data_IF_016729601426
#
_entry.id   IF_016729601426
#
_cell.length_a   1.000
_cell.length_b   1.000
_cell.length_c   1.000
_cell.angle_alpha   90.00
_cell.angle_beta   90.00
_cell.angle_gamma   90.00
#
_symmetry.space_group_name_H-M   'P 1'
#
loop_
_entity.id
_entity.type
_entity.pdbx_description
1 polymer ?
#
# COMPACT_ATOMS: atom_id res chain seq x y z
N UNK A 1 -12.22 39.20 14.77
CA UNK A 1 -12.58 40.69 14.64
C UNK A 1 -12.58 41.07 13.03
N UNK A 2 -11.04 41.96 13.52
CA UNK A 2 -10.81 42.60 12.51
C UNK A 2 -10.60 42.43 11.17
N UNK A 3 -10.26 40.74 11.02
CA UNK A 3 -10.46 40.59 9.38
C UNK A 3 -11.68 39.97 9.27
N UNK A 4 -12.58 39.69 10.17
CA UNK A 4 -14.03 39.48 9.65
C UNK A 4 -14.55 40.60 9.27
N UNK A 5 -14.00 42.15 9.81
CA UNK A 5 -15.25 43.57 9.40
C UNK A 5 -14.45 43.83 7.98
N UNK A 6 -12.93 42.89 7.97
CA UNK A 6 -12.33 43.69 6.38
C UNK A 6 -12.94 42.65 5.26
N UNK A 7 -13.51 41.43 5.61
CA UNK A 7 -13.90 39.97 5.25
C UNK A 7 -15.26 41.01 4.46
N UNK A 8 -16.11 41.22 5.84
CA UNK A 8 -17.20 41.94 5.02
C UNK A 8 -17.55 43.47 4.44
N UNK A 9 -16.68 44.02 4.79
CA UNK A 9 -15.76 45.50 3.97
C UNK A 9 -15.54 45.16 2.58
N UNK A 10 -14.49 44.04 1.95
CA UNK A 10 -13.89 44.07 1.08
C UNK A 10 -15.46 43.02 0.08
N UNK A 11 -16.16 42.25 0.86
CA UNK A 11 -17.78 41.74 0.25
C UNK A 11 -18.20 42.53 -0.33
N UNK A 12 -18.50 43.44 0.54
CA UNK A 12 -19.21 44.91 0.44
C UNK A 12 -18.99 45.59 -0.77
N UNK A 13 -18.03 45.83 -0.71
CA UNK A 13 -16.86 46.45 -1.84
C UNK A 13 -16.79 45.74 -3.42
N UNK A 14 -16.92 44.39 -3.28
CA UNK A 14 -16.50 43.17 -4.48
C UNK A 14 -18.59 43.30 -4.37
N UNK A 15 -20.04 43.29 -4.12
CA UNK A 15 -20.76 43.22 -4.21
C UNK A 15 -21.02 45.00 -5.48
N UNK A 16 -20.41 45.77 -4.83
CA UNK A 16 -20.63 47.40 -5.47
C UNK A 16 -19.81 47.12 -6.41
N UNK A 17 -18.60 46.48 -6.68
CA UNK A 17 -17.67 46.19 -8.40
C UNK A 17 -18.50 45.35 -9.13
N UNK A 18 -19.53 44.38 -8.29
CA UNK A 18 -19.69 43.33 -9.21
C UNK A 18 -21.01 44.14 -10.09
N UNK A 19 -21.92 45.25 -9.37
CA UNK A 19 -23.08 45.82 -9.45
C UNK A 19 -22.54 47.11 -10.79
N UNK A 20 -21.30 47.17 -10.88
CA UNK A 20 -20.55 47.74 -11.63
C UNK A 20 -20.01 47.35 -12.76
N UNK A 21 -19.87 45.99 -12.72
CA UNK A 21 -19.25 44.82 -13.40
C UNK A 21 -17.57 45.38 -14.47
N UNK A 22 -16.95 46.33 -13.38
CA UNK A 22 -15.94 46.06 -13.23
C UNK A 22 -14.58 45.56 -12.47
N UNK A 23 -14.78 44.46 -12.17
CA UNK A 23 -13.81 43.25 -11.76
C UNK A 23 -14.62 41.61 -11.47
N UNK A 24 -13.60 40.89 -12.04
CA UNK A 24 -13.62 39.62 -12.16
C UNK A 24 -14.03 39.37 -10.59
N UNK A 25 -14.38 38.12 -9.86
CA UNK A 25 -14.58 37.77 -8.51
C UNK A 25 -12.56 37.27 -8.15
N UNK A 26 -12.48 36.50 -8.69
CA UNK A 26 -10.98 36.23 -9.04
C UNK A 26 -9.89 37.04 -8.76
N UNK A 27 -10.05 38.34 -9.77
CA UNK A 27 -9.06 39.44 -9.35
C UNK A 27 -9.29 39.73 -7.75
N UNK A 28 -10.71 39.69 -7.15
CA UNK A 28 -10.97 40.77 -6.09
C UNK A 28 -10.25 38.88 -5.04
N UNK A 29 -10.31 37.64 -5.31
CA UNK A 29 -9.88 37.17 -4.50
C UNK A 29 -8.36 37.16 -3.97
N UNK A 30 -7.85 37.39 -5.65
CA UNK A 30 -6.30 37.75 -5.61
C UNK A 30 -5.48 38.71 -4.53
N UNK A 31 -6.95 40.11 -4.54
CA UNK A 31 -6.60 40.97 -4.15
C UNK A 31 -6.87 40.73 -2.27
N UNK A 32 -7.16 39.48 -1.90
CA UNK A 32 -7.89 39.20 -0.89
C UNK A 32 -6.59 38.43 -0.46
N UNK A 33 -5.65 37.42 -0.81
CA UNK A 33 -4.95 36.78 -0.48
C UNK A 33 -3.69 37.90 -0.92
N UNK A 34 -3.52 38.69 -1.73
CA UNK A 34 -2.20 39.67 -1.56
C UNK A 34 -2.64 40.87 -0.05
N UNK A 35 -3.95 40.93 0.04
CA UNK A 35 -3.80 41.73 1.42
C UNK A 35 -3.81 40.66 2.48
N UNK A 36 -4.49 39.43 2.59
CA UNK A 36 -4.02 38.76 3.34
C UNK A 36 -2.30 38.45 3.77
N UNK A 37 -1.34 38.42 2.69
CA UNK A 37 0.11 38.11 2.51
C UNK A 37 0.52 39.65 2.72
N UNK A 38 -0.06 40.75 2.51
CA UNK A 38 0.65 42.18 2.86
C UNK A 38 -0.05 42.46 4.57
N UNK A 39 -0.90 41.93 5.13
CA UNK A 39 -0.67 42.18 6.26
C UNK A 39 -0.40 41.32 7.30
N UNK A 40 0.05 40.17 6.89
CA UNK A 40 0.99 38.97 7.17
C UNK A 40 2.59 39.38 7.09
N UNK A 41 2.73 40.13 6.41
CA UNK A 41 4.14 40.23 5.80
C UNK A 41 4.32 41.93 6.51
N UNK A 42 3.72 42.91 6.57
CA UNK A 42 3.80 43.99 7.74
C UNK A 42 3.95 43.32 8.58
N UNK A 43 2.65 42.39 9.50
CA UNK A 43 3.48 42.12 10.53
C UNK A 43 4.80 40.61 10.91
N UNK A 44 5.91 40.94 11.31
CA UNK A 44 6.79 39.94 11.38
C UNK A 44 5.88 39.13 12.37
N UNK A 45 5.55 38.09 12.15
CA UNK A 45 4.70 37.11 12.53
C UNK A 45 5.27 36.12 12.55
N UNK A 46 5.23 34.99 13.62
CA UNK A 46 6.05 33.79 13.58
C UNK A 46 5.13 32.95 13.61
N UNK A 47 5.10 31.85 13.28
CA UNK A 47 4.59 30.57 12.78
C UNK A 47 3.10 30.03 14.17
N UNK A 48 3.39 30.99 15.03
CA UNK A 48 2.65 31.27 16.62
C UNK A 48 1.41 32.11 16.35
N UNK A 49 1.28 32.84 15.60
CA UNK A 49 0.19 33.87 15.65
C UNK A 49 -0.73 33.96 15.07
N UNK A 50 -0.77 32.74 13.67
CA UNK A 50 -1.89 32.44 13.11
C UNK A 50 -3.04 31.91 14.04
N UNK A 51 -4.30 32.09 13.44
CA UNK A 51 -5.77 31.23 13.86
C UNK A 51 -6.20 30.79 13.10
N UNK A 52 -6.60 29.55 13.32
CA UNK A 52 -8.02 28.96 12.72
C UNK A 52 -8.28 29.31 11.19
N UNK A 53 -9.22 30.64 12.04
CA UNK A 53 -9.93 31.16 10.99
C UNK A 53 -9.12 32.03 9.71
N UNK A 54 -8.00 32.06 10.14
CA UNK A 54 -6.76 32.67 8.99
C UNK A 54 -6.15 31.29 7.89
N UNK A 55 -6.45 30.19 8.21
CA UNK A 55 -6.27 29.15 7.63
C UNK A 55 -7.78 28.27 6.50
N UNK A 56 -8.91 28.76 7.16
CA UNK A 56 -10.16 28.63 6.69
C UNK A 56 -10.06 29.96 5.07
N UNK A 57 -10.01 31.00 5.56
CA UNK A 57 -9.65 32.55 4.59
C UNK A 57 -8.84 31.99 3.76
N UNK A 58 -7.46 31.74 4.04
CA UNK A 58 -6.65 30.96 2.99
C UNK A 58 -6.97 30.53 2.07
N UNK A 59 -7.89 29.42 2.71
CA UNK A 59 -8.06 28.01 1.82
C UNK A 59 -8.92 28.72 0.43
N UNK A 60 -10.11 29.45 0.85
CA UNK A 60 -11.44 29.46 0.64
C UNK A 60 -10.74 30.82 -0.56
N UNK A 61 -9.68 32.09 -0.25
CA UNK A 61 -9.40 32.52 -1.39
C UNK A 61 -8.96 31.99 -2.22
N UNK A 62 -7.31 31.19 -1.78
CA UNK A 62 -6.76 30.03 -3.12
C UNK A 62 -8.05 29.69 -4.08
N UNK A 63 -8.54 28.95 -3.02
CA UNK A 63 -9.51 27.72 -4.11
C UNK A 63 -10.54 28.95 -5.47
N UNK A 64 -10.83 30.10 -4.68
CA UNK A 64 -11.36 30.76 -5.92
C UNK A 64 -11.04 31.31 -6.56
N UNK A 65 -9.17 31.77 -6.21
CA UNK A 65 -8.35 31.87 -7.41
C UNK A 65 -8.11 30.69 -8.74
N UNK A 66 -8.55 29.80 -8.41
CA UNK A 66 -8.31 28.31 -8.66
C UNK A 66 -9.45 28.08 -9.74
N UNK A 67 -10.91 27.98 -9.39
CA UNK A 67 -11.84 28.10 -9.82
C UNK A 67 -12.13 28.96 -11.10
N UNK A 68 -11.29 30.86 -10.47
CA UNK A 68 -11.74 31.40 -11.90
C UNK A 68 -10.81 31.61 -13.01
N UNK A 69 -9.56 30.23 -12.68
CA UNK A 69 -8.67 30.77 -13.82
C UNK A 69 -7.49 31.54 -13.53
N UNK A 70 -7.28 31.91 -12.34
CA UNK A 70 -5.89 32.69 -12.11
C UNK A 70 -5.05 32.02 -11.27
N UNK A 71 -4.46 31.35 -12.01
CA UNK A 71 -3.42 30.15 -11.71
C UNK A 71 -2.12 30.89 -11.45
N UNK A 72 -1.66 32.01 -12.84
CA UNK A 72 -0.60 32.02 -12.95
C UNK A 72 -0.22 33.00 -11.50
N UNK A 73 -1.08 34.28 -11.25
CA UNK A 73 -1.05 34.78 -10.42
C UNK A 73 -0.90 34.40 -8.56
N UNK A 74 -1.36 33.35 -8.73
CA UNK A 74 -1.66 32.51 -7.75
C UNK A 74 -0.09 32.13 -7.40
N UNK A 75 0.62 31.31 -8.08
CA UNK A 75 1.79 30.99 -8.50
C UNK A 75 3.08 31.92 -8.08
N UNK A 76 2.75 32.73 -9.11
CA UNK A 76 3.54 34.17 -8.63
C UNK A 76 3.23 34.57 -7.23
N UNK A 77 2.54 34.86 -6.61
CA UNK A 77 2.40 34.92 -5.16
C UNK A 77 3.13 33.85 -4.37
N UNK A 78 2.88 32.41 -4.74
CA UNK A 78 3.47 31.56 -3.74
C UNK A 78 4.72 31.68 -4.08
N UNK A 79 5.52 31.58 -5.29
CA UNK A 79 6.74 32.37 -5.53
C UNK A 79 8.02 33.44 -4.93
N UNK A 80 7.09 33.83 -4.72
CA UNK A 80 7.41 35.17 -4.11
C UNK A 80 8.34 35.14 -2.65
N UNK A 81 9.44 35.19 -2.57
CA UNK A 81 10.41 34.93 -1.35
C UNK A 81 9.61 35.96 -0.39
N UNK A 82 9.10 36.98 -0.29
CA UNK A 82 8.33 38.12 1.32
C UNK A 82 7.15 37.18 1.67
N UNK A 83 6.72 36.31 1.22
CA UNK A 83 5.37 35.02 1.43
C UNK A 83 5.50 34.21 2.21
N UNK A 84 6.83 33.57 1.61
CA UNK A 84 7.61 31.42 2.05
C UNK A 84 7.32 31.64 3.54
N UNK A 85 7.11 32.51 4.87
CA UNK A 85 6.76 31.94 6.33
C UNK A 85 5.36 31.58 6.21
N UNK A 86 4.55 32.56 5.25
CA UNK A 86 2.96 32.46 4.81
C UNK A 86 2.91 30.95 4.45
N UNK A 87 3.08 30.86 3.29
CA UNK A 87 3.32 29.51 2.13
C UNK A 87 3.84 28.09 2.94
N UNK A 88 5.11 28.76 3.81
CA UNK A 88 5.74 27.10 4.76
C UNK A 88 4.67 26.59 5.89
N UNK A 89 3.28 27.45 6.26
CA UNK A 89 2.70 27.29 7.70
C UNK A 89 1.35 27.20 7.00
N UNK A 90 0.83 27.98 5.92
CA UNK A 90 -0.93 27.71 5.36
C UNK A 90 -0.69 27.15 3.68
N UNK A 91 -0.16 27.10 3.48
CA UNK A 91 0.68 26.62 1.97
C UNK A 91 -0.40 25.08 1.64
N UNK A 92 -0.33 24.34 2.54
CA UNK A 92 -0.68 23.12 2.53
C UNK A 92 -2.27 23.04 2.06
N UNK A 93 -3.17 24.23 2.81
CA UNK A 93 -4.64 24.23 2.70
C UNK A 93 -4.66 24.61 1.10
N UNK A 94 -3.90 24.63 0.08
CA UNK A 94 -4.15 24.86 -1.46
C UNK A 94 -4.22 23.76 -1.72
N UNK A 95 -3.48 22.55 -1.27
CA UNK A 95 -3.61 21.09 -1.68
C UNK A 95 -4.86 20.25 -2.41
N UNK A 96 -6.06 20.10 -1.67
CA UNK A 96 -6.88 19.81 -2.24
C UNK A 96 -7.68 20.66 -2.92
N UNK A 97 -7.57 22.04 -3.43
CA UNK A 97 -8.32 22.57 -3.83
C UNK A 97 -7.30 22.14 -5.27
N UNK A 98 -5.97 22.25 -5.07
CA UNK A 98 -5.09 21.78 -6.41
C UNK A 98 -5.61 20.11 -7.13
N UNK A 99 -5.42 19.61 -6.23
CA UNK A 99 -5.56 17.88 -6.36
C UNK A 99 -7.22 17.79 -6.75
N UNK A 100 -8.21 18.56 -6.40
CA UNK A 100 -9.18 18.19 -7.46
C UNK A 100 -9.40 19.01 -8.55
N UNK A 101 -8.77 20.08 -8.90
CA UNK A 101 -8.53 20.83 -10.64
C UNK A 101 -7.60 19.29 -11.39
N UNK A 102 -6.71 18.59 -10.83
CA UNK A 102 -5.88 17.80 -11.61
C UNK A 102 -6.97 16.62 -11.52
N UNK A 103 -7.79 16.05 -11.25
CA UNK A 103 -8.64 14.86 -11.23
C UNK A 103 -9.89 15.41 -12.02
N UNK A 104 -10.45 16.55 -11.66
CA UNK A 104 -11.57 17.01 -12.92
C UNK A 104 -11.40 17.71 -14.22
N UNK A 105 -10.10 18.22 -14.48
CA UNK A 105 -10.37 19.23 -15.34
C UNK A 105 -9.80 18.52 -16.76
N UNK A 106 -10.06 18.02 -17.83
CA UNK A 106 -9.61 17.33 -18.86
C UNK A 106 -8.89 18.57 -19.98
N UNK A 107 -8.72 19.87 -19.69
CA UNK A 107 -8.30 21.18 -20.14
C UNK A 107 -6.84 20.86 -20.14
N UNK A 108 -5.54 20.00 -20.73
CA UNK A 108 -4.58 19.69 -21.10
C UNK A 108 -3.24 20.88 -20.46
N UNK A 109 -3.74 22.02 -21.45
CA UNK A 109 -2.94 23.60 -21.12
C UNK A 109 -2.95 23.74 -20.16
N UNK A 110 -3.89 23.63 -19.13
CA UNK A 110 -4.36 24.24 -17.99
C UNK A 110 -3.39 23.54 -16.51
N UNK A 111 -3.34 22.15 -16.98
CA UNK A 111 -3.26 20.92 -16.06
C UNK A 111 -1.59 20.78 -15.61
N UNK A 112 -0.75 21.27 -16.63
CA UNK A 112 0.98 21.70 -16.21
C UNK A 112 0.97 22.76 -15.23
N UNK A 113 0.14 23.79 -15.38
CA UNK A 113 0.02 25.07 -14.11
C UNK A 113 -0.15 24.12 -12.61
N UNK A 114 -1.49 23.32 -13.10
CA UNK A 114 -1.72 22.88 -11.24
C UNK A 114 -0.67 21.84 -11.42
N UNK A 115 0.11 20.92 -11.95
CA UNK A 115 1.20 20.20 -11.34
C UNK A 115 2.59 21.10 -10.74
N UNK A 116 2.89 22.20 -11.40
CA UNK A 116 3.68 23.12 -10.89
C UNK A 116 3.50 23.97 -9.84
N UNK A 117 1.79 24.30 -9.45
CA UNK A 117 1.65 24.74 -8.28
C UNK A 117 1.58 23.39 -7.25
N UNK A 118 1.39 22.29 -7.58
CA UNK A 118 1.24 21.23 -6.14
C UNK A 118 2.88 20.84 -6.17
N UNK A 119 3.68 20.71 -7.28
CA UNK A 119 5.39 20.80 -6.90
C UNK A 119 5.96 22.21 -6.19
N UNK A 120 5.24 23.37 -6.01
CA UNK A 120 6.13 24.16 -5.25
C UNK A 120 5.39 23.83 -4.28
N UNK A 121 3.98 23.76 -3.94
CA UNK A 121 3.44 23.40 -2.56
C UNK A 121 4.30 22.40 -1.78
N UNK A 122 4.64 21.55 -2.39
CA UNK A 122 5.48 20.01 -1.77
C UNK A 122 6.74 20.80 -1.80
N UNK A 123 7.13 21.24 -2.34
CA UNK A 123 8.59 22.28 -2.32
C UNK A 123 8.76 23.15 -0.98
N UNK A 124 7.62 24.51 -0.70
CA UNK A 124 7.35 25.03 0.37
C UNK A 124 7.25 24.79 1.37
N UNK A 125 6.08 24.06 1.93
CA UNK A 125 5.09 24.10 2.50
C UNK A 125 5.82 23.02 3.70
N UNK A 126 5.29 23.49 4.72
CA UNK A 126 5.66 22.58 6.42
C UNK A 126 5.27 21.02 5.68
N UNK A 127 6.17 20.37 6.13
CA UNK A 127 5.97 18.69 5.70
C UNK A 127 4.97 17.82 6.19
N UNK A 128 4.96 18.40 7.88
CA UNK A 128 4.14 17.39 8.87
C UNK A 128 3.11 17.58 8.58
N UNK A 129 2.09 18.92 8.21
CA UNK A 129 0.71 19.41 8.07
C UNK A 129 0.45 18.68 6.69
N UNK A 130 1.65 19.06 5.52
CA UNK A 130 1.46 18.60 4.18
C UNK A 130 1.00 17.15 4.05
N UNK A 131 1.95 16.69 5.02
CA UNK A 131 1.93 14.71 5.28
C UNK A 131 0.38 14.80 5.22
N UNK A 132 -0.35 15.20 6.42
CA UNK A 132 -1.41 14.51 6.88
C UNK A 132 -2.75 15.16 5.83
N UNK A 133 -2.73 16.59 5.19
CA UNK A 133 -3.00 17.04 4.23
C UNK A 133 -3.37 16.32 3.01
N UNK A 134 -2.04 15.47 2.24
CA UNK A 134 -2.00 14.89 1.35
C UNK A 134 -2.64 13.46 1.65
N UNK A 135 -2.91 13.03 2.97
CA UNK A 135 -3.25 11.24 3.33
C UNK A 135 -5.04 11.99 3.01
N UNK A 136 -5.31 12.82 3.92
CA UNK A 136 -6.96 12.95 4.24
C UNK A 136 -7.09 13.20 3.05
N UNK A 137 -7.17 13.67 1.49
CA UNK A 137 -7.01 13.50 -0.44
C UNK A 137 -6.76 12.01 -0.03
N UNK A 138 -6.42 11.03 0.28
CA UNK A 138 -6.19 9.80 -0.27
C UNK A 138 -7.40 9.40 0.36
N UNK A 139 -7.65 9.42 1.70
CA UNK A 139 -8.48 8.61 2.54
C UNK A 139 -10.28 9.34 1.74
N UNK A 140 -9.85 10.31 1.33
CA UNK A 140 -11.53 10.88 1.05
C UNK A 140 -12.40 10.23 -0.31
N UNK A 141 -11.79 9.59 -1.67
CA UNK A 141 -12.43 9.06 -2.57
C UNK A 141 -12.98 7.79 -2.33
N UNK A 142 -14.03 7.13 -3.09
CA UNK A 142 -14.46 6.19 -3.31
C UNK A 142 -14.50 5.32 -4.82
N UNK A 143 -14.62 4.31 -4.74
CA UNK A 143 -14.94 3.22 -6.43
C UNK A 143 -13.64 3.50 -6.91
N UNK A 144 -13.76 4.09 -8.26
CA UNK A 144 -12.74 4.30 -9.60
C UNK A 144 -12.21 5.61 -9.28
N UNK A 145 -12.26 6.47 -8.68
CA UNK A 145 -11.67 7.55 -7.83
C UNK A 145 -10.81 7.56 -7.09
N UNK A 146 -10.55 6.31 -6.51
CA UNK A 146 -9.64 6.10 -5.65
C UNK A 146 -8.22 5.91 -5.94
N UNK A 147 -8.21 4.69 -7.38
CA UNK A 147 -6.59 4.47 -8.00
C UNK A 147 -6.10 5.81 -8.96
N UNK A 148 -7.27 6.81 -9.20
CA UNK A 148 -6.54 8.12 -9.56
C UNK A 148 -6.12 9.26 -8.85
N UNK A 149 -6.56 9.09 -7.57
CA UNK A 149 -5.93 9.69 -6.61
C UNK A 149 -4.08 9.18 -6.24
N UNK A 150 -4.73 7.72 -5.77
CA UNK A 150 -3.56 7.22 -5.26
C UNK A 150 -2.63 7.37 -6.21
N UNK A 151 -2.59 7.30 -7.69
CA UNK A 151 -1.72 7.27 -8.47
C UNK A 151 -0.86 8.54 -8.80
N UNK A 152 -1.70 9.57 -8.79
CA UNK A 152 -1.62 11.54 -8.72
C UNK A 152 -0.34 11.05 -7.20
N UNK A 153 -0.96 11.23 -6.61
CA UNK A 153 0.14 11.56 -4.81
C UNK A 153 0.77 10.58 -4.12
N UNK A 154 1.23 9.73 -4.90
CA UNK A 154 2.23 8.84 -4.43
C UNK A 154 3.31 9.42 -4.60
N UNK A 155 3.76 10.07 -5.53
CA UNK A 155 5.00 10.79 -6.07
C UNK A 155 5.42 12.04 -5.05
N UNK A 156 4.10 13.23 -4.64
CA UNK A 156 4.01 14.02 -3.55
C UNK A 156 4.42 13.85 -2.34
N UNK A 157 3.93 12.21 -1.77
CA UNK A 157 3.77 11.76 -0.37
C UNK A 157 4.98 11.20 -0.14
N UNK A 158 5.84 10.43 -1.12
CA UNK A 158 6.88 10.16 -1.29
C UNK A 158 8.20 11.17 -0.80
N UNK A 159 8.20 12.36 -1.53
CA UNK A 159 8.97 13.49 -1.27
C UNK A 159 8.72 14.09 -0.41
N UNK A 160 7.60 14.10 0.62
CA UNK A 160 7.03 15.00 1.66
C UNK A 160 8.08 13.94 2.85
N UNK A 161 7.44 12.58 2.72
CA UNK A 161 8.13 11.92 3.41
C UNK A 161 9.68 11.73 3.50
N UNK A 162 10.44 12.01 2.48
CA UNK A 162 11.76 11.76 2.29
C UNK A 162 12.24 13.25 3.04
N UNK A 163 11.76 14.62 3.26
CA UNK A 163 11.93 15.51 3.58
C UNK A 163 11.73 15.65 5.32
N UNK A 164 10.95 14.76 6.10
CA UNK A 164 11.10 14.59 7.38
C UNK A 164 12.08 13.90 8.32
N UNK A 165 12.60 14.85 8.43
CA UNK A 165 14.12 14.72 9.47
C UNK A 165 13.66 13.83 10.94
N UNK A 166 12.32 13.68 11.27
CA UNK A 166 12.41 12.60 12.12
C UNK A 166 11.18 12.05 12.47
N UNK A 167 10.66 10.96 13.04
CA UNK A 167 9.29 10.20 13.12
C UNK A 167 8.97 9.37 11.79
N UNK A 168 10.19 9.26 11.12
CA UNK A 168 9.84 8.84 9.59
C UNK A 168 9.22 7.45 9.24
N UNK A 169 9.98 6.64 10.24
CA UNK A 169 9.27 5.45 10.81
C UNK A 169 7.76 5.68 10.51
N UNK A 170 7.19 6.29 11.56
CA UNK A 170 5.57 6.24 12.04
C UNK A 170 5.06 7.15 10.81
N UNK A 171 5.46 8.25 10.01
CA UNK A 171 5.23 8.72 8.91
C UNK A 171 5.02 7.70 7.62
N UNK A 172 6.01 6.77 7.15
CA UNK A 172 5.68 5.86 6.27
C UNK A 172 4.68 4.99 6.82
N UNK A 173 4.88 4.40 7.92
CA UNK A 173 3.12 3.10 8.57
C UNK A 173 2.31 4.17 8.01
N UNK A 174 2.10 5.67 8.66
CA UNK A 174 0.57 6.02 8.59
C UNK A 174 0.53 6.40 6.94
N UNK A 175 1.43 6.27 6.36
CA UNK A 175 1.61 6.33 4.31
C UNK A 175 0.96 5.15 3.98
N UNK A 176 1.64 4.07 4.41
CA UNK A 176 1.47 2.73 3.95
C UNK A 176 -0.02 2.19 4.44
N UNK A 177 -0.54 2.41 5.43
CA UNK A 177 -1.73 2.20 6.23
C UNK A 177 -2.48 2.46 5.34
N UNK A 178 -2.82 3.80 5.10
CA UNK A 178 -4.10 4.43 4.59
C UNK A 178 -3.78 4.60 2.70
N UNK A 179 -2.91 3.85 2.36
CA UNK A 179 -3.21 3.67 0.87
C UNK A 179 -3.72 2.37 1.20
N UNK A 180 -2.86 1.39 1.63
CA UNK A 180 -3.99 0.08 1.70
C UNK A 180 -4.70 0.41 1.65
N UNK A 181 -5.57 0.74 3.09
CA UNK A 181 -6.60 0.99 3.43
C UNK A 181 -7.65 1.22 2.14
N UNK A 182 -7.40 2.01 1.68
CA UNK A 182 -8.17 2.69 0.14
C UNK A 182 -7.64 1.62 -0.67
N UNK A 183 -6.90 0.83 -1.24
CA UNK A 183 -6.69 0.14 -1.97
C UNK A 183 -7.12 -0.82 -1.99
N UNK A 184 -7.85 -1.34 -0.74
CA UNK A 184 -8.45 -2.73 -0.36
C UNK A 184 -9.81 -2.48 -0.42
N UNK A 185 -10.24 -1.25 -1.28
CA UNK A 185 -11.91 -1.47 -1.37
C UNK A 185 -11.89 -1.32 -2.66
N UNK A 186 -11.19 -1.62 -3.75
CA UNK A 186 -10.83 -1.91 -4.85
C UNK A 186 -10.98 -3.61 -4.93
N UNK A 187 -12.29 -4.11 -6.45
CA UNK A 187 -12.47 -4.99 -6.57
C UNK A 187 -11.01 -5.41 -6.95
N UNK A 188 -10.63 -6.60 -6.79
CA UNK A 188 -9.71 -7.87 -7.16
C UNK A 188 -10.08 -8.32 -8.63
N UNK A 189 -9.42 -7.75 -9.48
CA UNK A 189 -9.97 -9.00 -10.53
C UNK A 189 -9.50 -10.09 -10.80
N UNK A 190 -10.61 -10.99 -11.56
CA UNK A 190 -10.31 -12.45 -11.81
C UNK A 190 -10.21 -13.18 -12.98
N UNK A 191 -10.55 -12.53 -13.66
CA UNK A 191 -10.40 -12.73 -15.64
C UNK A 191 -9.65 -12.00 -16.24
N UNK A 192 -8.70 -12.52 -17.59
CA UNK A 192 -8.13 -11.85 -17.89
C UNK A 192 -8.07 -10.26 -18.77
N UNK A 193 -9.58 -10.63 -19.04
CA UNK A 193 -10.27 -9.15 -19.62
C UNK A 193 -10.13 -7.81 -18.63
N UNK A 194 -10.35 -8.48 -17.25
CA UNK A 194 -10.57 -7.28 -16.31
C UNK A 194 -8.98 -7.32 -15.91
N UNK A 195 -8.10 -8.50 -16.03
CA UNK A 195 -6.71 -7.53 -15.63
C UNK A 195 -6.14 -6.65 -16.77
N UNK A 196 -6.29 -6.52 -17.55
CA UNK A 196 -6.26 -6.11 -18.87
C UNK A 196 -6.67 -5.01 -18.86
N UNK A 197 -7.72 -4.69 -18.63
CA UNK A 197 -8.95 -3.74 -18.71
C UNK A 197 -8.72 -2.42 -17.76
N UNK A 198 -7.86 -3.12 -16.18
CA UNK A 198 -8.06 -2.52 -15.28
C UNK A 198 -8.53 -1.63 -14.07
N UNK A 199 -10.34 -1.75 -14.60
CA UNK A 199 -11.53 -0.58 -14.81
C UNK A 199 -11.21 0.20 -13.42
N UNK A 200 -10.81 -0.35 -12.16
CA UNK A 200 -10.71 0.41 -11.46
C UNK A 200 -9.32 0.82 -10.86
N UNK A 201 -8.59 -0.05 -11.91
CA UNK A 201 -6.73 0.54 -11.44
C UNK A 201 -6.11 0.02 -10.52
N UNK A 202 -6.47 -1.20 -9.87
CA UNK A 202 -5.97 -2.08 -8.75
C UNK A 202 -4.62 -2.44 -9.06
N UNK A 203 -4.33 -2.93 -10.59
CA UNK A 203 -3.20 -3.59 -10.96
C UNK A 203 -2.12 -2.36 -10.66
N UNK A 204 -2.39 -0.63 -11.70
CA UNK A 204 -1.65 0.07 -11.64
C UNK A 204 -1.49 0.39 -10.25
N UNK A 205 -2.20 0.51 -8.91
CA UNK A 205 -2.07 0.95 -8.01
C UNK A 205 -1.29 0.00 -7.24
N UNK A 206 -1.12 -1.46 -7.49
CA UNK A 206 -0.30 -2.26 -6.65
C UNK A 206 1.01 -1.80 -7.76
N UNK A 207 1.20 -1.57 -8.44
CA UNK A 207 3.12 -1.83 -9.21
C UNK A 207 2.88 -0.04 -9.09
N UNK A 208 2.45 0.72 -8.64
CA UNK A 208 2.71 2.08 -7.87
C UNK A 208 3.11 2.16 -6.46
N UNK A 209 2.92 1.07 -5.82
CA UNK A 209 2.85 1.04 -4.27
C UNK A 209 3.97 0.22 -4.47
N UNK A 210 4.35 -0.83 -5.24
CA UNK A 210 5.63 -1.07 -4.83
C UNK A 210 6.85 -0.01 -4.93
N UNK A 211 6.62 0.75 -6.26
CA UNK A 211 7.53 1.71 -6.26
C UNK A 211 7.99 2.86 -5.55
N UNK A 212 6.85 3.22 -4.57
CA UNK A 212 7.00 3.58 -3.43
C UNK A 212 7.24 3.10 -2.46
N UNK A 213 6.95 2.23 -2.36
CA UNK A 213 7.89 1.23 -0.90
C UNK A 213 9.27 1.22 -1.10
N UNK A 214 9.55 0.73 -2.29
CA UNK A 214 11.23 0.34 -2.75
C UNK A 214 12.37 1.09 -1.88
N UNK A 215 12.24 2.35 -2.23
CA UNK A 215 13.35 3.09 -1.14
C UNK A 215 13.12 3.08 0.08
N UNK A 216 11.93 2.52 0.66
CA UNK A 216 12.27 2.74 2.26
C UNK A 216 12.26 0.94 2.67
N UNK A 217 12.49 0.20 1.48
CA UNK A 217 13.11 -1.12 2.26
C UNK A 217 14.38 -1.05 1.71
N UNK A 218 15.10 -0.19 0.77
CA UNK A 218 16.48 0.02 0.34
C UNK A 218 16.97 0.40 1.32
N UNK A 219 16.44 1.36 2.31
CA UNK A 219 16.77 2.23 3.40
C UNK A 219 17.22 1.07 4.65
N UNK A 220 16.36 0.26 4.71
CA UNK A 220 16.17 -0.27 5.94
C UNK A 220 17.60 -1.52 5.66
N UNK A 221 17.96 -2.44 4.35
CA UNK A 221 18.53 -3.22 4.34
C UNK A 221 20.20 -2.73 4.28
N UNK A 222 20.29 -0.90 3.33
CA UNK A 222 21.82 -0.82 3.93
C UNK A 222 22.11 0.05 5.22
N UNK A 223 21.26 0.18 6.26
CA UNK A 223 21.20 0.73 7.62
C UNK A 223 21.17 -0.27 8.41
N UNK A 224 21.75 -1.18 9.00
CA UNK A 224 21.93 -2.13 9.99
C UNK A 224 21.70 -1.66 11.75
N UNK A 225 22.13 -0.52 11.82
CA UNK A 225 22.26 -0.31 13.28
C UNK A 225 21.63 1.03 13.84
N UNK A 226 20.73 1.18 13.08
CA UNK A 226 19.47 2.51 13.93
C UNK A 226 18.80 2.00 14.47
N UNK A 227 18.19 2.98 15.35
CA UNK A 227 16.63 1.79 16.15
C UNK A 227 15.90 2.53 15.40
N UNK A 228 15.52 3.49 14.97
CA UNK A 228 14.36 4.31 14.01
C UNK A 228 14.33 3.52 12.34
N UNK A 229 15.13 2.52 11.97
CA UNK A 229 15.02 1.72 11.22
C UNK A 229 14.50 0.36 11.54
N UNK A 230 14.41 -0.14 12.71
CA UNK A 230 13.71 -1.30 13.57
C UNK A 230 11.66 -0.58 13.61
N UNK A 231 11.70 0.47 13.69
CA UNK A 231 10.62 0.96 13.60
C UNK A 231 10.10 0.88 12.47
N UNK A 232 10.85 1.05 11.63
CA UNK A 232 10.52 1.19 9.82
C UNK A 232 10.30 0.07 9.42
N UNK A 233 10.88 -1.30 9.84
CA UNK A 233 11.28 -2.72 9.67
C UNK A 233 9.85 -3.05 9.90
N UNK A 234 9.25 -2.77 11.16
CA UNK A 234 7.83 -3.12 11.93
C UNK A 234 6.88 -2.56 10.75
N UNK A 235 6.66 -1.46 10.45
CA UNK A 235 5.67 -1.02 10.02
C UNK A 235 5.93 -1.15 8.62
N UNK A 236 7.24 -1.77 7.58
CA UNK A 236 6.75 -1.96 6.45
C UNK A 236 6.75 -3.45 6.58
N UNK A 237 6.96 -4.53 7.39
CA UNK A 237 6.28 -5.88 7.85
C UNK A 237 4.65 -5.80 7.91
N UNK A 238 4.25 -4.76 8.56
CA UNK A 238 3.03 -5.17 8.61
C UNK A 238 1.93 -4.15 7.26
N UNK A 239 2.67 -3.55 6.01
CA UNK A 239 2.47 -3.07 5.50
C UNK A 239 2.20 -5.05 4.22
N UNK A 240 3.61 -5.37 4.12
CA UNK A 240 3.83 -6.38 3.75
C UNK A 240 2.59 -8.02 4.17
N UNK A 241 2.27 -7.66 5.19
CA UNK A 241 1.04 -9.04 6.09
C UNK A 241 0.11 -8.19 5.35
N UNK A 242 -0.42 -6.77 5.69
CA UNK A 242 -1.29 -6.12 4.50
C UNK A 242 -1.65 -6.83 3.39
N UNK A 243 -0.80 -6.52 2.68
CA UNK A 243 -0.71 -6.77 1.01
C UNK A 243 -0.61 -8.50 0.20
N UNK A 244 -0.73 -9.67 1.86
CA UNK A 244 -0.61 -10.89 1.26
C UNK A 244 -1.84 -11.16 1.93
N UNK A 245 -2.62 -10.58 3.26
CA UNK A 245 -4.14 -10.21 2.73
C UNK A 245 -5.14 -10.17 1.94
N UNK A 246 -4.35 -8.87 1.26
CA UNK A 246 -5.67 -8.38 0.21
C UNK A 246 -4.62 -7.14 -0.44
N UNK A 247 -4.43 -7.48 -1.66
CA UNK A 247 -5.41 -8.02 -2.53
C UNK A 247 -5.06 -9.84 -2.99
N UNK A 248 -4.08 -10.36 -2.42
CA UNK A 248 -2.73 -11.17 -2.88
C UNK A 248 -4.24 -13.02 -2.58
N UNK A 249 -4.93 -12.72 -1.38
CA UNK A 249 -5.70 -13.94 -0.92
C UNK A 249 -6.80 -14.07 -1.80
N UNK A 250 -6.93 -13.62 -2.52
CA UNK A 250 -8.48 -13.19 -3.36
C UNK A 250 -8.08 -13.48 -5.05
N UNK A 251 -7.03 -12.96 -5.00
CA UNK A 251 -6.23 -12.78 -6.60
C UNK A 251 -6.48 -14.35 -7.24
N UNK A 252 -6.56 -14.16 -8.59
CA UNK A 252 -6.37 -15.48 -9.10
C UNK A 252 -5.76 -15.28 -10.05
N UNK A 253 -4.48 -16.26 -9.93
CA UNK A 253 -3.54 -16.01 -10.64
C UNK A 253 -3.37 -17.33 -12.54
N UNK A 254 -3.38 -16.81 -13.57
CA UNK A 254 -3.40 -17.32 -14.47
C UNK A 254 -2.42 -18.16 -14.84
N UNK A 255 -2.56 -19.71 -15.27
CA UNK A 255 -1.78 -20.68 -15.81
C UNK A 255 -0.83 -19.70 -16.96
N UNK A 256 0.41 -20.62 -16.99
CA UNK A 256 1.61 -19.71 -17.34
C UNK A 256 1.50 -20.04 -18.75
N UNK A 257 1.09 -18.86 -20.16
CA UNK A 257 1.08 -18.99 -20.76
C UNK A 257 2.65 -18.13 -21.48
N UNK A 258 3.07 -19.03 -22.24
CA UNK A 258 4.60 -18.09 -22.88
C UNK A 258 4.65 -16.91 -23.62
N UNK A 259 3.33 -16.73 -23.93
CA UNK A 259 2.87 -15.09 -24.29
C UNK A 259 2.18 -14.40 -23.75
N UNK A 260 3.04 -12.98 -23.36
CA UNK A 260 2.25 -11.74 -23.05
C UNK A 260 1.70 -11.42 -21.88
N UNK A 261 3.24 -10.87 -20.86
CA UNK A 261 2.92 -9.94 -19.92
C UNK A 261 2.81 -10.73 -18.57
N UNK A 262 4.05 -10.24 -17.76
CA UNK A 262 3.63 -10.95 -16.16
C UNK A 262 2.41 -10.32 -16.02
N UNK A 263 2.13 -11.07 -15.31
CA UNK A 263 0.47 -11.20 -14.26
C UNK A 263 0.57 -9.95 -13.31
N UNK A 264 0.41 -8.72 -13.16
CA UNK A 264 0.21 -7.59 -12.13
C UNK A 264 0.20 -8.64 -11.29
N UNK A 265 -0.65 -8.98 -10.39
CA UNK A 265 -0.28 -9.56 -9.49
C UNK A 265 0.12 -10.39 -8.64
N UNK A 266 0.84 -11.31 -9.75
CA UNK A 266 2.16 -12.18 -9.59
C UNK A 266 3.33 -11.17 -9.51
N UNK A 267 3.71 -10.26 -10.58
CA UNK A 267 4.37 -9.33 -9.67
C UNK A 267 4.50 -8.74 -8.62
N UNK A 268 3.48 -8.15 -8.19
CA UNK A 268 3.04 -7.88 -6.73
C UNK A 268 3.37 -8.70 -5.71
N UNK A 269 2.64 -9.73 -5.79
CA UNK A 269 3.24 -11.01 -4.78
C UNK A 269 4.90 -10.90 -5.00
N UNK A 270 5.55 -11.12 -5.93
CA UNK A 270 7.16 -11.32 -5.82
C UNK A 270 7.71 -10.12 -5.20
N UNK A 271 7.34 -8.83 -5.87
CA UNK A 271 7.85 -8.01 -4.81
C UNK A 271 7.61 -7.88 -3.68
N UNK A 272 6.61 -7.99 -3.06
CA UNK A 272 6.16 -7.92 -1.29
C UNK A 272 6.44 -9.43 -1.03
N UNK A 273 7.24 -10.23 -1.28
CA UNK A 273 7.79 -11.79 -0.89
C UNK A 273 9.35 -11.21 -0.55
N UNK A 274 9.59 -10.41 -1.64
CA UNK A 274 10.96 -9.99 -1.79
C UNK A 274 11.26 -9.08 -1.01
N UNK A 275 9.90 -7.92 -0.51
CA UNK A 275 10.59 -7.40 0.36
C UNK A 275 10.64 -8.10 2.18
N UNK A 276 9.55 -9.21 2.08
CA UNK A 276 9.44 -9.84 3.17
C UNK A 276 11.87 -10.70 3.73
N UNK A 277 12.04 -10.82 2.73
CA UNK A 277 13.26 -11.48 2.90
C UNK A 277 14.53 -10.40 3.10
N UNK A 278 14.14 -9.26 1.81
CA UNK A 278 14.83 -8.19 2.48
C UNK A 278 14.78 -7.45 4.17
N UNK A 279 13.78 -7.64 4.26
CA UNK A 279 13.49 -6.78 5.72
C UNK A 279 14.45 -7.56 7.15
N UNK A 280 14.92 -8.70 6.49
CA UNK A 280 15.63 -9.97 7.64
C UNK A 280 14.45 -10.96 8.35
N UNK A 281 13.02 -10.99 7.53
CA UNK A 281 12.44 -12.31 8.03
C UNK A 281 12.11 -12.87 6.58
N UNK A 282 13.33 -14.20 6.17
CA UNK A 282 12.96 -14.65 4.96
C UNK A 282 11.44 -15.60 5.34
N UNK A 283 10.98 -15.58 4.32
CA UNK A 283 9.46 -15.98 4.66
C UNK A 283 9.55 -17.67 5.06
N UNK A 284 10.39 -18.47 4.81
CA UNK A 284 10.92 -19.87 5.18
C UNK A 284 10.95 -19.91 6.50
N UNK A 285 11.49 -18.88 7.56
CA UNK A 285 11.63 -18.74 9.01
C UNK A 285 10.27 -17.96 9.25
N UNK A 286 9.13 -17.38 8.69
CA UNK A 286 7.85 -17.21 8.81
C UNK A 286 7.09 -18.12 8.57
N UNK A 287 7.43 -19.48 7.65
CA UNK A 287 6.51 -20.63 7.82
C UNK A 287 6.28 -22.06 8.84
N UNK A 288 8.01 -21.72 9.01
CA UNK A 288 8.56 -22.82 9.78
C UNK A 288 8.31 -22.68 11.38
N UNK A 289 7.83 -21.54 12.00
CA UNK A 289 8.01 -20.88 13.19
C UNK A 289 6.34 -20.40 13.17
N UNK A 290 5.38 -20.72 12.37
CA UNK A 290 4.25 -20.54 12.75
C UNK A 290 3.29 -21.50 13.06
N UNK A 291 2.57 -21.16 14.52
CA UNK A 291 2.27 -22.41 15.21
C UNK A 291 3.01 -23.02 16.52
N UNK A 292 3.97 -22.87 16.64
CA UNK A 292 4.69 -22.45 17.68
C UNK A 292 4.54 -21.90 18.89
N UNK A 293 4.33 -22.52 20.31
CA UNK A 293 3.26 -21.96 21.80
C UNK A 293 4.87 -21.27 22.24
N UNK A 294 5.83 -20.51 21.20
CA UNK A 294 6.78 -19.87 21.77
C UNK A 294 7.32 -19.14 20.94
N UNK A 295 6.22 -17.76 21.07
CA UNK A 295 6.25 -16.34 20.42
C UNK A 295 7.49 -16.14 20.75
N UNK A 296 8.70 -16.36 20.22
CA UNK A 296 10.10 -15.47 20.14
C UNK A 296 10.08 -14.97 19.27
N UNK A 297 8.54 -13.89 18.66
CA UNK A 297 8.61 -12.92 18.34
C UNK A 297 8.17 -11.51 19.17
N UNK A 298 9.33 -11.02 19.54
CA UNK A 298 9.58 -9.77 20.36
C UNK A 298 9.31 -8.56 20.48
N UNK A 299 7.95 -8.74 19.27
CA UNK A 299 7.44 -7.42 18.54
C UNK A 299 6.04 -8.12 17.93
N UNK A 300 4.93 -6.66 18.90
CA UNK A 300 4.10 -6.97 19.11
C UNK A 300 3.34 -7.17 19.79
N UNK A 301 2.72 -6.34 20.73
CA UNK A 301 1.63 -6.85 22.14
C UNK A 301 0.12 -6.83 20.45
N UNK A 302 0.23 -7.48 20.11
CA UNK A 302 -0.87 -8.09 19.44
C UNK A 302 -2.15 -8.79 20.02
N UNK A 303 -2.95 -7.68 20.09
CA UNK A 303 -4.52 -8.27 20.59
C UNK A 303 -5.49 -9.30 19.28
N UNK A 304 -5.88 -10.36 20.41
CA UNK A 304 -6.61 -11.53 19.94
C UNK A 304 -7.63 -10.98 18.31
N UNK A 305 -7.47 -10.14 17.72
CA UNK A 305 -8.26 -9.93 16.29
C UNK A 305 -7.00 -9.69 15.56
N UNK A 306 -5.72 -9.63 15.36
CA UNK A 306 -4.70 -9.60 14.77
C UNK A 306 -4.19 -11.18 14.48
N UNK A 307 -4.50 -12.32 15.41
CA UNK A 307 -4.03 -13.56 15.15
C UNK A 307 -4.90 -14.08 13.61
N UNK A 308 -5.90 -13.84 13.90
CA UNK A 308 -6.64 -14.16 12.28
C UNK A 308 -6.19 -13.14 11.00
N UNK A 309 -5.40 -12.44 11.28
CA UNK A 309 -5.30 -11.95 9.91
C UNK A 309 -4.07 -12.23 9.24
N UNK A 310 -3.15 -12.29 10.46
CA UNK A 310 -1.41 -13.34 10.44
C UNK A 310 -2.16 -14.05 9.23
N UNK A 311 -3.05 -15.46 10.22
CA UNK A 311 -3.26 -16.12 9.49
C UNK A 311 -3.84 -16.03 7.80
N UNK A 312 -4.66 -15.67 7.67
CA UNK A 312 -5.08 -15.29 6.33
C UNK A 312 -3.67 -14.64 5.16
N UNK A 313 -3.33 -13.79 5.92
CA UNK A 313 -1.31 -13.13 5.63
C UNK A 313 -0.96 -14.57 5.04
N UNK A 314 -0.47 -15.57 5.96
CA UNK A 314 -0.19 -16.72 6.04
C UNK A 314 -0.30 -17.63 5.10
N UNK A 315 -2.03 -18.17 4.73
CA UNK A 315 -2.33 -18.57 3.84
C UNK A 315 -2.03 -18.64 2.65
N UNK A 316 -2.34 -17.60 2.07
CA UNK A 316 -2.05 -16.78 1.20
C UNK A 316 -0.34 -16.62 0.59
N UNK A 317 0.40 -16.41 1.55
CA UNK A 317 1.85 -16.63 1.78
C UNK A 317 2.24 -17.80 1.26
N UNK A 318 2.16 -19.17 1.59
CA UNK A 318 1.64 -20.45 1.66
C UNK A 318 1.42 -20.88 0.22
N UNK A 319 -0.07 -20.51 -0.43
CA UNK A 319 -0.20 -20.56 -1.48
C UNK A 319 0.68 -20.32 -2.42
N UNK A 320 1.27 -18.81 -2.59
CA UNK A 320 1.90 -18.00 -3.17
C UNK A 320 3.15 -18.47 -3.71
N UNK A 321 3.39 -19.52 -2.40
CA UNK A 321 5.15 -19.87 -2.67
C UNK A 321 5.00 -21.56 -3.62
N UNK A 322 4.09 -22.00 -2.43
CA UNK A 322 4.08 -23.66 -2.79
C UNK A 322 3.20 -23.63 -3.83
N UNK A 323 1.84 -23.12 -3.82
CA UNK A 323 1.24 -23.63 -5.52
C UNK A 323 1.95 -22.92 -6.54
N UNK A 324 1.83 -21.47 -6.88
CA UNK A 324 2.30 -20.27 -7.39
C UNK A 324 3.79 -20.46 -7.78
N UNK A 325 4.52 -21.20 -7.16
CA UNK A 325 6.04 -21.41 -6.98
C UNK A 325 7.02 -20.30 -7.05
N UNK A 326 6.52 -19.05 -6.27
CA UNK A 326 6.96 -17.40 -6.27
C UNK A 326 7.95 -17.76 -5.04
N UNK A 327 9.70 -18.00 -5.45
CA UNK A 327 10.38 -17.55 -4.87
C UNK A 327 11.00 -19.02 -3.71
N UNK A 328 10.07 -20.24 -4.48
CA UNK A 328 10.36 -21.78 -3.89
C UNK A 328 11.79 -22.09 -3.75
N UNK A 329 12.96 -21.51 -4.60
CA UNK A 329 14.16 -21.69 -4.93
C UNK A 329 14.74 -21.04 -3.52
N UNK A 330 14.03 -20.39 -2.45
CA UNK A 330 14.61 -19.88 -1.29
C UNK A 330 14.21 -21.09 -0.19
N UNK A 331 13.29 -21.77 0.02
CA UNK A 331 13.44 -22.55 0.75
C UNK A 331 14.35 -24.13 0.47
N UNK A 332 14.59 -23.88 1.73
CA UNK A 332 15.64 -25.63 1.63
C UNK A 332 14.40 -26.71 1.17
N UNK A 333 15.28 -27.56 0.44
CA UNK A 333 14.63 -28.46 -0.09
C UNK A 333 14.56 -29.77 0.87
N UNK A 334 13.59 -29.54 1.94
CA UNK A 334 12.84 -30.45 2.47
C UNK A 334 12.19 -32.16 1.99
N UNK A 335 13.69 -32.69 1.44
CA UNK A 335 12.70 -34.31 1.03
C UNK A 335 12.68 -34.82 2.65
N UNK A 336 11.40 -34.68 2.77
CA UNK A 336 11.11 -35.35 4.14
C UNK A 336 11.53 -36.93 4.46
N UNK A 337 12.17 -36.66 5.36
CA UNK A 337 12.48 -38.55 5.69
C UNK A 337 11.68 -39.60 5.35
N UNK A 338 10.25 -38.95 5.49
CA UNK A 338 8.89 -39.65 5.25
C UNK A 338 9.38 -41.28 3.83
N UNK A 339 9.77 -40.22 2.85
CA UNK A 339 10.23 -41.06 1.11
C UNK A 339 11.85 -42.38 1.79
N UNK A 340 12.07 -42.07 2.80
CA UNK A 340 13.21 -42.87 3.04
C UNK A 340 12.95 -44.31 3.79
N UNK A 341 11.62 -43.65 4.19
CA UNK A 341 11.19 -44.95 5.36
C UNK A 341 10.70 -46.41 4.42
N UNK A 342 10.24 -46.21 3.15
CA UNK A 342 9.39 -47.05 2.01
C UNK A 342 10.99 -47.82 1.35
N UNK A 343 12.11 -46.96 1.50
CA UNK A 343 12.96 -47.88 0.79
C UNK A 343 13.80 -48.85 1.73
N UNK A 344 13.80 -48.75 3.28
CA UNK A 344 14.44 -49.75 4.10
C UNK A 344 13.40 -51.28 3.99
N UNK A 345 12.45 -51.75 3.42
CA UNK A 345 11.86 -52.83 3.41
C UNK A 345 12.45 -53.75 2.21
N UNK A 346 12.96 -52.99 1.34
CA UNK A 346 13.17 -53.93 0.01
C UNK A 346 14.67 -54.34 -0.03
N UNK A 347 15.50 -54.57 1.10
CA UNK A 347 16.77 -54.83 1.00
C UNK A 347 16.22 -56.46 1.56
N UNK A 348 16.11 -57.28 0.85
CA UNK A 348 16.33 -59.18 0.85
C UNK A 348 15.42 -59.61 -0.49
N UNK A 349 16.35 -59.55 -1.45
CA UNK A 349 16.69 -60.62 -2.02
C UNK A 349 16.92 -60.30 -4.17
N UNK A 350 18.10 -60.65 -4.03
CA UNK A 350 19.05 -61.05 -5.62
C UNK A 350 18.69 -60.26 -6.38
N UNK A 351 20.10 -59.62 -7.16
CA UNK A 351 20.64 -59.30 -8.57
C UNK A 351 19.28 -60.65 -9.73
N UNK A 352 18.85 -59.16 -10.61
CA UNK A 352 19.25 -59.75 -11.92
C UNK A 352 18.94 -58.08 -13.16
N UNK A 353 19.22 -57.95 -14.04
CA UNK A 353 19.57 -56.80 -14.82
C UNK A 353 18.43 -56.98 -15.73
N UNK A 354 17.95 -55.49 -16.30
CA UNK A 354 17.26 -55.00 -17.29
C UNK A 354 15.86 -55.24 -17.85
N UNK A 355 15.00 -54.27 -17.66
CA UNK A 355 13.95 -53.75 -18.53
C UNK A 355 13.56 -52.55 -18.30
N UNK A 356 13.63 -51.81 -18.70
CA UNK A 356 12.79 -50.44 -18.59
C UNK A 356 11.36 -50.35 -18.30
N UNK A 357 10.53 -50.63 -17.45
CA UNK A 357 9.10 -50.11 -16.80
C UNK A 357 8.35 -49.68 -15.54
N UNK A 358 8.57 -47.79 -15.44
CA UNK A 358 7.91 -47.83 -14.06
C UNK A 358 6.84 -47.26 -14.65
N UNK A 359 5.65 -48.35 -14.78
CA UNK A 359 4.35 -47.48 -14.69
C UNK A 359 3.55 -46.81 -13.61
N UNK A 360 3.17 -45.91 -13.53
CA UNK A 360 2.52 -45.29 -12.29
C UNK A 360 0.99 -44.75 -12.98
N UNK A 361 0.22 -45.37 -11.92
CA UNK A 361 -1.22 -45.77 -12.04
C UNK A 361 -1.80 -44.29 -11.03
N UNK A 362 -2.60 -43.37 -11.10
CA UNK A 362 -3.55 -43.03 -10.09
C UNK A 362 -5.00 -43.21 -10.80
N UNK A 363 -5.37 -43.54 -9.49
CA UNK A 363 -7.16 -44.27 -9.76
C UNK A 363 -7.34 -45.45 -10.06
N UNK A 364 -6.11 -46.48 -10.65
CA UNK A 364 -6.48 -47.44 -11.68
C UNK A 364 -6.47 -46.87 -13.02
N UNK A 365 -5.69 -45.83 -13.78
CA UNK A 365 -5.96 -45.13 -14.74
C UNK A 365 -3.88 -44.93 -14.73
N UNK A 366 -3.37 -45.27 -15.78
CA UNK A 366 -1.88 -45.48 -16.02
C UNK A 366 -1.84 -44.07 -16.52
N UNK A 367 -0.83 -43.53 -15.94
CA UNK A 367 -0.24 -42.06 -16.44
C UNK A 367 0.32 -42.21 -18.25
N UNK A 368 0.25 -41.03 -19.25
CA UNK A 368 -0.26 -41.23 -20.40
C UNK A 368 1.31 -41.22 -20.46
N UNK A 369 1.74 -41.87 -21.91
CA UNK A 369 3.50 -42.15 -21.86
C UNK A 369 4.13 -40.64 -22.43
N UNK A 370 4.83 -40.63 -21.16
CA UNK A 370 5.58 -39.15 -21.24
C UNK A 370 6.93 -39.12 -20.51
N UNK A 371 7.53 -38.35 -21.31
CA UNK A 371 9.39 -38.19 -20.53
C UNK A 371 9.61 -38.38 -19.23
N UNK A 372 10.23 -38.34 -18.66
CA UNK A 372 10.55 -38.80 -17.77
C UNK A 372 10.67 -38.05 -16.56
N UNK A 373 11.33 -36.87 -17.21
CA UNK A 373 11.08 -35.36 -16.69
C UNK A 373 10.12 -35.10 -15.95
N UNK A 374 8.86 -34.82 -16.93
CA UNK A 374 7.70 -34.77 -17.00
C UNK A 374 7.06 -35.86 -15.65
N UNK A 375 7.64 -37.11 -15.73
CA UNK A 375 7.02 -37.59 -14.76
C UNK A 375 7.35 -37.52 -13.64
N UNK A 376 8.44 -37.08 -13.35
CA UNK A 376 9.05 -36.63 -12.04
C UNK A 376 8.24 -35.37 -11.67
N UNK A 377 8.08 -34.34 -12.83
CA UNK A 377 7.06 -33.26 -12.17
C UNK A 377 6.13 -33.21 -11.86
N UNK A 378 5.39 -34.34 -12.59
CA UNK A 378 3.72 -34.87 -11.96
C UNK A 378 3.82 -35.40 -11.14
N UNK A 379 5.12 -36.23 -10.67
CA UNK A 379 4.49 -37.14 -9.15
C UNK A 379 4.85 -35.87 -8.11
N UNK A 380 5.79 -35.01 -8.57
CA UNK A 380 5.89 -34.12 -7.60
C UNK A 380 5.21 -32.93 -6.99
N UNK A 381 4.30 -32.69 -7.88
CA UNK A 381 3.57 -31.62 -8.00
C UNK A 381 1.72 -32.75 -7.17
N UNK A 382 1.69 -34.15 -7.47
CA UNK A 382 1.07 -35.20 -6.69
C UNK A 382 1.33 -35.29 -5.40
N UNK A 383 2.83 -35.56 -4.93
CA UNK A 383 3.30 -35.67 -3.45
C UNK A 383 2.83 -34.55 -2.18
N UNK A 384 3.37 -33.28 -3.63
CA UNK A 384 3.14 -31.65 -3.25
C UNK A 384 1.54 -31.57 -2.84
N UNK A 385 0.54 -31.92 -3.76
CA UNK A 385 -0.91 -31.65 -3.32
C UNK A 385 -1.22 -33.17 -2.08
N UNK A 386 -0.73 -33.88 -2.11
CA UNK A 386 -1.36 -34.78 -0.81
C UNK A 386 -0.27 -34.28 0.61
N UNK A 387 0.69 -33.73 0.69
CA UNK A 387 1.57 -33.03 2.04
C UNK A 387 0.63 -32.39 1.73
N UNK A 388 -0.10 -31.12 1.45
CA UNK A 388 -1.01 -30.35 1.40
C UNK A 388 -2.35 -30.59 2.04
N UNK A 389 -2.85 -31.52 2.04
CA UNK A 389 -3.95 -32.16 2.19
C UNK A 389 -3.67 -32.72 3.11
N UNK A 390 -2.66 -33.28 3.64
CA UNK A 390 -2.38 -33.84 5.16
C UNK A 390 -2.34 -32.45 6.27
N UNK A 391 -1.29 -31.54 5.74
CA UNK A 391 -0.98 -30.54 6.44
C UNK A 391 -2.49 -29.76 6.95
N UNK A 392 -3.49 -29.66 5.95
CA UNK A 392 -4.73 -29.06 6.27
C UNK A 392 -5.68 -29.85 7.17
N UNK A 393 -5.57 -31.57 6.72
CA UNK A 393 -6.37 -32.47 7.88
C UNK A 393 -5.80 -32.07 9.30
N UNK A 394 -3.96 -31.98 9.25
CA UNK A 394 -3.79 -31.99 10.61
C UNK A 394 -4.39 -30.98 11.22
N UNK A 395 -4.76 -29.60 10.61
CA UNK A 395 -5.00 -28.50 11.08
C UNK A 395 -6.57 -28.92 11.52
N UNK A 396 -7.01 -28.66 10.62
CA UNK A 396 -8.41 -29.06 10.67
C UNK A 396 -8.75 -30.24 12.46
N UNK A 397 -7.96 -30.95 12.30
CA UNK A 397 -8.13 -32.02 13.65
C UNK A 397 -7.52 -31.32 15.01
N UNK A 398 -6.48 -30.43 14.72
CA UNK A 398 -5.90 -29.36 15.91
C UNK A 398 -7.35 -28.45 16.23
N UNK A 399 -7.68 -27.60 15.18
CA UNK A 399 -9.12 -26.64 15.77
C UNK A 399 -9.74 -27.57 16.49
N UNK A 400 -10.56 -28.66 15.92
CA UNK A 400 -11.83 -29.81 16.75
C UNK A 400 -11.12 -29.55 17.80
N UNK A 401 -10.09 -29.89 18.01
CA UNK A 401 -9.49 -30.89 19.41
C UNK A 401 -9.59 -29.19 20.33
N UNK A 402 -9.51 -28.35 20.09
CA UNK A 402 -9.42 -26.54 20.69
C UNK A 402 -11.05 -26.60 20.63
N UNK A 403 -11.39 -26.52 19.78
CA UNK A 403 -13.06 -26.30 19.89
C UNK A 403 -13.58 -27.08 21.37
N UNK A 404 -13.31 -28.46 20.84
CA UNK A 404 -14.27 -29.38 22.09
C UNK A 404 -13.11 -28.89 23.44
N UNK A 405 -11.69 -28.68 23.94
CA UNK A 405 -11.60 -28.11 24.98
C UNK A 405 -12.08 -27.01 25.60
N UNK A 406 -12.58 -25.79 24.23
CA UNK A 406 -13.14 -24.57 25.35
C UNK A 406 -14.78 -24.68 25.46
N UNK A 407 -15.25 -25.78 24.71
CA UNK A 407 -16.95 -25.96 25.40
C UNK A 407 -16.72 -26.65 26.72
N UNK A 408 -15.84 -28.10 27.04
CA UNK A 408 -16.36 -28.42 28.20
C UNK A 408 -15.24 -27.53 29.27
N UNK A 409 -14.90 -25.80 29.30
CA UNK A 409 -14.27 -25.48 30.03
C UNK A 409 -15.82 -24.50 30.52
N UNK A 410 -16.59 -24.02 29.61
CA UNK A 410 -17.91 -23.20 29.94
C UNK A 410 -18.50 -23.98 30.57
N UNK A 411 -18.51 -25.11 30.53
CA UNK A 411 -19.97 -25.86 31.05
C UNK A 411 -19.30 -26.26 32.78
N UNK A 412 -18.21 -26.05 33.17
CA UNK A 412 -17.49 -26.36 34.64
C UNK A 412 -18.13 -24.86 35.66
N UNK A 413 -18.25 -23.85 35.24
CA UNK A 413 -18.67 -22.26 35.52
C UNK A 413 -19.99 -21.96 36.02
N UNK A 414 -21.31 -23.27 35.65
CA UNK A 414 -21.72 -22.95 36.02
C UNK A 414 -22.88 -23.99 37.03
N UNK A 415 -22.76 -24.20 38.07
CA UNK A 415 -22.87 -24.91 39.40
C UNK A 415 -23.01 -24.11 40.44
#
# INVERSE_FOLDING_TARGET
MYLCAIYLGFKQISLFLKRENKLSYGIFFAYVLVFLFLLFSQQILEEHDFKEEDFGLFQLAGQRCIEEGHTDQLIAIIQNEKNKVIIKTMGWNLVGPVVRCLLWNDEDDKRKDYFLMLDLLVKLCNPKELLLGLLELIEEPSGKQISQIILLLLQPLQTVIQKLRNNKAYSVGLALSTLWSQLSLLPVPYSKEQIQTDDYGLCQCCKALIEFTKPFVEEVTNDKENKENEKLKDELLKFCFKSLKCPLLTAQFLEQSEEAGSDPLRCFACEIIGFLSAIGHPFPKIIFNHGRKKKTWDYLEVEEEEDKQLADSMASLAYLVFVQGISIDQLPMVLSKRVKRNSEIADNTTVQKSKDLCSVTVGGEEIPNMPPEMQLKVLHSALFTFDLIESVLARVEELIEIKTKSTSQENVGIK
#
